data_IF_775755115781
#
_entry.id   IF_775755115781
#
_cell.length_a   1.000
_cell.length_b   1.000
_cell.length_c   1.000
_cell.angle_alpha   90.00
_cell.angle_beta   90.00
_cell.angle_gamma   90.00
#
_symmetry.space_group_name_H-M   'P 1'
#
loop_
_entity.id
_entity.type
_entity.pdbx_description
1 polymer ?
#
# COMPACT_ATOMS: atom_id res chain seq x y z
N UNK A 1 -22.13 -0.84 4.58
CA UNK A 1 -20.70 -1.57 4.89
C UNK A 1 -19.74 -0.57 5.94
N UNK A 2 -19.72 -1.03 7.02
CA UNK A 2 -19.03 0.07 7.85
C UNK A 2 -17.23 -0.30 7.83
N UNK A 3 -16.86 0.92 7.32
CA UNK A 3 -15.05 0.67 6.87
C UNK A 3 -14.45 1.29 8.48
N UNK A 4 -13.45 -0.19 8.71
CA UNK A 4 -12.67 0.05 10.25
C UNK A 4 -11.20 0.39 9.72
N UNK A 5 -11.01 1.71 10.26
CA UNK A 5 -9.61 2.23 9.81
C UNK A 5 -8.86 2.29 11.19
N UNK A 6 -7.48 1.90 11.42
CA UNK A 6 -6.40 2.11 11.64
C UNK A 6 -5.91 3.38 11.94
N UNK A 7 -5.92 4.22 11.01
CA UNK A 7 -5.39 5.74 11.56
C UNK A 7 -5.49 6.40 9.87
N UNK A 8 -4.98 7.69 9.91
CA UNK A 8 -5.95 8.55 8.64
C UNK A 8 -4.60 9.49 8.93
N UNK A 9 -3.38 9.99 8.44
CA UNK A 9 -2.75 10.90 8.54
C UNK A 9 -2.12 10.93 7.34
N UNK A 10 -1.89 12.40 7.32
CA UNK A 10 -0.81 13.16 6.44
C UNK A 10 0.68 13.26 6.20
N UNK A 11 1.80 12.87 5.25
CA UNK A 11 2.60 12.75 5.94
C UNK A 11 3.03 12.58 3.54
N UNK A 12 4.64 12.14 3.16
CA UNK A 12 4.67 11.50 1.77
C UNK A 12 4.49 10.28 1.55
N UNK A 13 4.52 10.23 0.54
CA UNK A 13 4.49 8.55 -0.11
C UNK A 13 5.96 8.38 -0.27
N UNK A 14 6.49 7.35 0.78
CA UNK A 14 7.84 6.84 1.03
C UNK A 14 7.98 5.83 0.08
N UNK A 15 7.54 5.39 -0.77
CA UNK A 15 7.51 4.18 -1.95
C UNK A 15 7.07 4.09 -3.04
N UNK A 16 7.71 3.17 -4.33
CA UNK A 16 7.18 3.39 -5.34
C UNK A 16 7.55 4.39 -6.47
N UNK A 17 6.57 4.39 -6.94
CA UNK A 17 6.33 5.53 -8.24
C UNK A 17 6.18 6.78 -7.68
N UNK A 18 5.35 7.13 -6.56
CA UNK A 18 4.56 8.19 -5.87
C UNK A 18 5.63 8.82 -4.78
N UNK A 19 6.86 8.25 -5.06
CA UNK A 19 8.01 8.37 -3.53
C UNK A 19 7.98 9.75 -3.84
N UNK A 20 7.59 10.64 -2.88
CA UNK A 20 8.06 12.61 -2.38
C UNK A 20 6.64 13.06 -2.49
N UNK A 21 5.82 12.19 -3.05
CA UNK A 21 4.55 13.14 -3.59
C UNK A 21 3.72 13.12 -1.76
N UNK A 22 3.06 14.23 -1.54
CA UNK A 22 2.11 14.65 -0.40
C UNK A 22 1.03 13.61 -1.00
N UNK A 23 0.52 13.22 0.72
CA UNK A 23 -0.61 12.43 0.41
C UNK A 23 -1.15 12.03 1.97
N UNK A 24 -2.04 11.79 1.89
CA UNK A 24 -3.40 11.11 3.43
C UNK A 24 -3.23 9.51 2.80
N UNK A 25 -2.55 8.95 3.68
CA UNK A 25 -2.57 7.39 3.89
C UNK A 25 -3.84 7.44 4.78
N UNK A 26 -4.70 6.49 4.33
CA UNK A 26 -6.12 5.76 4.87
C UNK A 26 -5.61 4.30 5.45
N UNK A 27 -5.38 4.14 6.40
CA UNK A 27 -5.02 2.84 6.66
C UNK A 27 -5.88 1.89 7.12
N UNK A 28 -6.70 0.72 6.53
CA UNK A 28 -7.92 0.01 6.36
C UNK A 28 -7.19 -1.06 7.48
N UNK A 29 -8.33 -1.71 8.98
CA UNK A 29 -8.12 -2.92 9.62
C UNK A 29 -8.43 -4.12 8.91
N UNK A 30 -7.24 -4.71 9.59
CA UNK A 30 -7.66 -6.16 9.21
C UNK A 30 -6.42 -6.58 7.52
N UNK A 31 -6.48 -7.89 7.73
CA UNK A 31 -5.73 -8.55 6.78
C UNK A 31 -6.08 -10.21 6.34
N UNK A 32 -5.94 -10.40 4.79
CA UNK A 32 -6.57 -12.16 4.89
C UNK A 32 -5.18 -13.01 5.20
N UNK A 33 -3.98 -12.22 5.57
CA UNK A 33 -2.58 -12.87 4.78
C UNK A 33 -1.68 -13.15 6.08
N UNK A 34 -2.31 -12.05 7.33
CA UNK A 34 -1.97 -12.69 8.65
C UNK A 34 -2.92 -11.36 9.60
N UNK A 35 -3.21 -12.07 10.68
CA UNK A 35 -4.18 -11.83 11.97
C UNK A 35 -3.25 -10.45 12.67
N UNK A 36 -2.00 -10.70 12.51
CA UNK A 36 -1.37 -9.12 12.96
C UNK A 36 -0.89 -9.20 14.63
N UNK A 37 -1.16 -10.71 15.11
CA UNK A 37 -0.76 -10.83 16.34
C UNK A 37 0.13 -11.85 15.84
N UNK A 38 1.36 -11.23 17.08
CA UNK A 38 2.90 -11.88 16.67
C UNK A 38 2.83 -13.68 16.98
N UNK A 39 2.08 -14.28 17.94
CA UNK A 39 1.65 -15.08 18.32
C UNK A 39 1.25 -16.70 16.96
N UNK A 40 0.58 -15.63 15.89
CA UNK A 40 0.35 -16.53 14.40
C UNK A 40 1.31 -16.30 13.79
N UNK A 41 2.36 -15.39 13.78
CA UNK A 41 2.94 -14.87 12.52
C UNK A 41 3.68 -16.34 11.95
N UNK A 42 4.19 -17.06 12.84
CA UNK A 42 4.85 -18.36 12.15
C UNK A 42 4.21 -18.91 11.23
N UNK A 43 2.32 -19.07 11.12
CA UNK A 43 1.83 -19.28 10.08
C UNK A 43 1.36 -18.76 9.56
N UNK A 44 1.60 -17.72 9.37
CA UNK A 44 1.02 -16.78 8.36
C UNK A 44 1.89 -16.74 6.82
N UNK A 45 0.44 -16.12 6.06
CA UNK A 45 1.19 -16.27 4.48
C UNK A 45 2.11 -15.28 4.41
N UNK A 46 1.99 -14.37 5.18
CA UNK A 46 2.82 -12.55 5.21
C UNK A 46 3.58 -12.81 6.53
N UNK A 47 4.95 -13.69 6.22
CA UNK A 47 5.29 -13.77 7.76
C UNK A 47 6.64 -12.25 8.20
N UNK A 48 6.40 -11.60 7.18
CA UNK A 48 7.37 -10.31 7.48
C UNK A 48 7.01 -9.00 7.20
N UNK A 49 5.54 -9.02 7.94
CA UNK A 49 4.61 -7.62 7.49
C UNK A 49 5.20 -7.17 8.73
N UNK A 50 5.66 -5.38 8.35
CA UNK A 50 5.85 -4.52 9.31
C UNK A 50 5.18 -3.92 9.64
N UNK A 51 3.47 -3.67 9.15
CA UNK A 51 2.86 -2.84 9.86
C UNK A 51 1.92 -2.98 10.97
N UNK A 52 1.46 -2.18 11.81
CA UNK A 52 0.34 -2.47 12.84
C UNK A 52 -1.06 -2.03 12.62
N UNK A 53 -1.73 -3.04 11.89
CA UNK A 53 -3.20 -2.57 11.00
C UNK A 53 -4.37 -3.05 11.97
N UNK A 54 -4.04 -3.55 13.00
CA UNK A 54 -4.81 -4.07 14.24
C UNK A 54 -5.99 -3.07 14.71
N UNK A 55 -6.85 -3.52 14.79
CA UNK A 55 -7.96 -2.69 15.58
C UNK A 55 -8.08 -0.79 14.96
N UNK A 56 -8.94 0.03 15.78
CA UNK A 56 -8.79 1.12 15.71
C UNK A 56 -7.36 2.31 16.46
N UNK A 57 -6.56 2.94 16.02
CA UNK A 57 -5.70 3.58 17.01
C UNK A 57 -6.54 5.27 17.33
N UNK A 58 -5.55 6.01 17.80
CA UNK A 58 -6.31 7.49 18.13
C UNK A 58 -6.57 8.07 16.74
N UNK A 59 -5.61 8.19 16.01
CA UNK A 59 -5.91 9.03 14.73
C UNK A 59 -6.75 7.93 13.58
N UNK A 60 -7.64 7.17 13.83
CA UNK A 60 -8.94 6.06 13.17
C UNK A 60 -10.17 6.14 13.41
N UNK A 61 -10.87 5.35 13.18
CA UNK A 61 -12.28 5.35 13.51
C UNK A 61 -13.21 4.25 13.01
N UNK A 62 -14.34 4.20 12.87
CA UNK A 62 -15.20 3.61 12.41
C UNK A 62 -16.18 4.14 11.58
N UNK A 63 -16.75 3.96 10.68
CA UNK A 63 -17.64 4.92 9.73
C UNK A 63 -18.43 4.17 8.76
N UNK A 64 -19.21 4.12 8.75
CA UNK A 64 -20.81 3.96 8.68
C UNK A 64 -21.11 4.47 7.25
N UNK A 65 -20.99 5.54 6.45
CA UNK A 65 -21.12 5.74 4.92
C UNK A 65 -19.60 6.26 4.49
N UNK A 66 -19.64 5.78 2.92
CA UNK A 66 -18.89 6.47 2.09
C UNK A 66 -18.11 8.07 2.54
N UNK A 67 -19.42 8.69 2.72
CA UNK A 67 -18.63 10.44 3.07
C UNK A 67 -18.49 10.87 4.17
N UNK A 68 -19.03 9.90 5.32
CA UNK A 68 -18.46 10.08 6.61
C UNK A 68 -16.59 9.65 7.09
N UNK A 69 -15.83 8.58 5.71
CA UNK A 69 -14.62 8.32 5.10
C UNK A 69 -13.65 9.57 4.87
N UNK A 70 -14.43 9.53 3.46
CA UNK A 70 -14.34 10.94 2.96
C UNK A 70 -13.88 12.04 3.63
N UNK A 71 -14.73 12.58 4.53
CA UNK A 71 -14.77 14.01 5.46
C UNK A 71 -13.71 13.39 6.28
N UNK A 72 -13.23 12.24 6.91
CA UNK A 72 -11.92 12.32 7.61
C UNK A 72 -11.18 12.28 7.08
N UNK A 73 -10.83 12.06 5.45
CA UNK A 73 -9.33 11.57 5.18
C UNK A 73 -9.42 13.85 4.49
N UNK A 74 -10.12 13.96 4.06
CA UNK A 74 -10.17 15.62 3.94
C UNK A 74 -10.25 15.85 4.54
N UNK A 75 -10.35 16.12 6.21
CA UNK A 75 -9.73 17.05 6.76
C UNK A 75 -8.47 16.52 7.51
N UNK A 76 -7.75 15.35 6.74
CA UNK A 76 -6.24 16.03 7.34
C UNK A 76 -5.37 16.35 6.16
N UNK A 77 -6.32 16.59 4.95
CA UNK A 77 -5.26 17.43 4.02
C UNK A 77 -5.17 19.15 4.49
N UNK A 78 -4.22 19.38 4.78
CA UNK A 78 -3.98 21.09 5.01
C UNK A 78 -4.15 22.25 4.40
N UNK A 79 -4.26 21.80 3.01
CA UNK A 79 -4.12 22.72 2.05
C UNK A 79 -5.81 22.77 1.53
N UNK A 80 -6.04 23.67 0.84
CA UNK A 80 -7.24 24.29 -0.29
C UNK A 80 -6.27 23.85 -1.48
N UNK A 81 -7.00 23.36 -2.26
CA UNK A 81 -6.69 22.88 -3.81
C UNK A 81 -6.32 24.12 -3.84
N UNK A 82 -5.10 24.29 -4.39
CA UNK A 82 -4.32 24.97 -5.59
C UNK A 82 -4.46 24.61 -6.77
N UNK A 83 -4.43 25.66 -7.56
CA UNK A 83 -4.78 25.45 -9.19
C UNK A 83 -3.87 24.57 -9.28
N UNK A 84 -4.08 22.93 -9.92
CA UNK A 84 -2.99 22.34 -10.80
C UNK A 84 -2.53 20.86 -9.71
N UNK A 85 -3.20 20.55 -8.91
CA UNK A 85 -2.61 19.44 -8.41
C UNK A 85 -3.91 18.61 -7.56
N UNK A 86 -4.35 17.55 -7.92
CA UNK A 86 -5.29 17.01 -7.35
C UNK A 86 -4.57 16.24 -5.77
N UNK A 87 -5.08 16.60 -4.74
CA UNK A 87 -4.61 15.53 -3.42
C UNK A 87 -4.74 14.21 -3.67
N UNK A 88 -3.90 13.41 -2.98
CA UNK A 88 -3.58 12.09 -3.07
C UNK A 88 -3.93 11.05 -1.78
N UNK A 89 -5.34 10.35 -2.20
CA UNK A 89 -5.38 9.28 -0.67
C UNK A 89 -4.85 8.10 -1.11
N UNK A 90 -3.89 7.35 -0.28
CA UNK A 90 -3.47 6.07 -0.33
C UNK A 90 -4.32 5.26 0.39
N UNK A 91 -5.10 4.69 -0.15
CA UNK A 91 -5.79 3.32 0.36
C UNK A 91 -4.86 2.05 0.80
N UNK A 92 -4.36 1.98 2.01
CA UNK A 92 -3.38 0.97 2.52
C UNK A 92 -3.83 0.08 3.38
N UNK A 93 -2.92 -0.57 4.35
CA UNK A 93 -3.68 -0.81 5.41
C UNK A 93 -2.85 -2.75 5.61
N UNK A 94 -3.80 -3.04 6.26
CA UNK A 94 -3.33 -4.70 6.11
C UNK A 94 -3.72 -5.12 5.03
N UNK A 95 -4.92 -5.47 4.27
CA UNK A 95 -5.14 -5.48 3.20
C UNK A 95 -6.94 -4.69 2.67
N UNK A 96 -6.73 -3.38 1.87
CA UNK A 96 -7.92 -2.32 1.93
C UNK A 96 -8.98 -2.91 1.21
N UNK A 97 -8.52 -3.80 0.25
CA UNK A 97 -9.84 -4.25 -0.66
C UNK A 97 -10.32 -5.13 0.08
N UNK A 98 -10.40 -5.76 1.40
CA UNK A 98 -11.73 -6.35 2.22
C UNK A 98 -12.88 -5.81 2.25
N UNK A 99 -12.27 -4.26 2.23
CA UNK A 99 -13.12 -3.33 2.72
C UNK A 99 -13.73 -1.71 2.07
N UNK A 100 -12.71 -1.34 1.02
CA UNK A 100 -12.65 -0.46 0.05
C UNK A 100 -14.24 -0.73 -1.39
N UNK A 101 -14.37 -0.23 -1.01
CA UNK A 101 -15.31 -0.54 -1.96
C UNK A 101 -15.89 0.81 -3.31
N UNK A 102 -16.55 0.48 -4.25
CA UNK A 102 -16.49 1.66 -5.25
C UNK A 102 -17.69 2.97 -4.68
N UNK A 103 -17.91 2.63 -3.55
CA UNK A 103 -18.74 3.88 -3.22
C UNK A 103 -17.75 4.46 -2.34
N UNK A 104 -16.90 4.37 -1.89
CA UNK A 104 -15.64 5.00 -0.94
C UNK A 104 -14.94 5.74 -1.91
N UNK A 105 -14.72 5.02 -3.43
CA UNK A 105 -13.34 5.49 -3.89
C UNK A 105 -14.21 6.76 -4.65
N UNK A 106 -16.03 6.94 -5.32
CA UNK A 106 -16.50 7.83 -5.42
C UNK A 106 -16.85 9.11 -4.80
N UNK A 107 -16.70 8.47 -3.04
CA UNK A 107 -17.00 9.75 -2.00
C UNK A 107 -15.66 9.91 -2.03
N UNK A 108 -14.83 9.86 -2.61
CA UNK A 108 -13.26 10.52 -2.44
C UNK A 108 -13.15 11.21 -3.62
N UNK A 109 -13.07 10.66 -4.88
CA UNK A 109 -13.57 11.35 -5.85
C UNK A 109 -14.33 12.80 -6.00
N UNK A 110 -15.18 12.52 -5.17
CA UNK A 110 -16.18 14.13 -4.80
C UNK A 110 -15.91 14.69 -4.06
N UNK A 111 -15.09 14.22 -3.36
CA UNK A 111 -13.81 15.41 -2.01
C UNK A 111 -12.71 16.15 -2.61
N UNK A 112 -12.72 15.59 -4.25
CA UNK A 112 -11.17 16.08 -4.92
C UNK A 112 -10.34 15.24 -4.71
N UNK A 113 -9.93 13.74 -4.31
CA UNK A 113 -8.84 12.79 -4.21
C UNK A 113 -9.14 12.33 -5.74
N UNK A 114 -7.41 12.28 -5.88
CA UNK A 114 -7.06 10.60 -6.87
C UNK A 114 -6.68 9.88 -5.51
N UNK A 115 -7.05 9.00 -6.12
CA UNK A 115 -7.48 7.72 -4.95
C UNK A 115 -6.24 6.33 -5.84
N UNK A 116 -5.57 6.27 -4.65
CA UNK A 116 -4.33 4.98 -4.45
C UNK A 116 -4.66 3.81 -3.65
N UNK A 117 -4.55 2.90 -4.50
CA UNK A 117 -4.55 1.43 -3.64
C UNK A 117 -2.86 0.54 -3.30
N UNK A 118 -2.67 0.60 -2.06
CA UNK A 118 -1.05 -0.66 -1.84
C UNK A 118 -1.69 -1.75 -1.41
N UNK A 119 -2.34 -2.90 -2.12
CA UNK A 119 -3.00 -4.37 -1.91
C UNK A 119 -2.04 -5.43 -1.99
N UNK A 120 -2.18 -6.53 -1.61
CA UNK A 120 -1.48 -7.87 -1.47
C UNK A 120 -1.58 -8.14 -2.61
N UNK A 121 -3.00 -7.75 -3.40
CA UNK A 121 -3.75 -8.31 -5.00
C UNK A 121 -4.20 -9.67 -4.99
N UNK A 122 -4.40 -9.93 -3.58
CA UNK A 122 -5.57 -11.35 -3.60
C UNK A 122 -6.96 -11.28 -3.52
N UNK A 123 -7.61 -9.43 -3.68
CA UNK A 123 -8.44 -9.61 -3.84
C UNK A 123 -9.21 -8.85 -5.01
N UNK A 124 -10.45 -8.83 -5.60
CA UNK A 124 -10.82 -7.86 -6.76
C UNK A 124 -10.30 -6.38 -6.04
N UNK A 125 -9.97 -5.48 -7.40
CA UNK A 125 -9.95 -3.75 -7.23
C UNK A 125 -11.59 -3.68 -7.27
N UNK A 126 -12.34 -3.03 -6.65
CA UNK A 126 -13.23 -1.65 -7.47
C UNK A 126 -12.99 -0.48 -8.36
N UNK A 127 -14.34 -0.50 -8.67
CA UNK A 127 -13.68 0.34 -9.94
C UNK A 127 -13.33 1.99 -9.46
N UNK A 128 -13.09 2.54 -10.75
CA UNK A 128 -12.21 3.33 -10.84
C UNK A 128 -11.09 4.02 -9.77
N UNK A 129 -10.63 3.41 -8.88
CA UNK A 129 -9.34 3.74 -8.53
C UNK A 129 -7.91 4.11 -9.85
N UNK A 130 -7.53 5.33 -9.35
CA UNK A 130 -6.64 5.78 -10.57
C UNK A 130 -5.01 5.46 -10.45
N UNK A 131 -4.91 4.85 -9.57
CA UNK A 131 -3.81 4.34 -8.91
C UNK A 131 -3.77 2.71 -8.42
N UNK A 132 -3.11 1.51 -9.15
CA UNK A 132 -3.08 0.30 -8.29
C UNK A 132 -1.66 -0.15 -8.34
N UNK A 133 -0.97 -0.06 -6.46
CA UNK A 133 0.25 -0.89 -6.43
C UNK A 133 -0.27 -2.16 -5.91
N UNK A 134 0.26 -3.21 -6.81
CA UNK A 134 0.71 -4.48 -6.11
C UNK A 134 1.91 -4.82 -5.89
N UNK A 135 1.37 -5.19 -4.76
CA UNK A 135 2.63 -5.90 -3.40
C UNK A 135 2.78 -7.39 -3.40
N UNK A 136 2.80 -8.17 -4.07
CA UNK A 136 2.80 -9.78 -3.97
C UNK A 136 3.62 -10.31 -2.47
N UNK A 137 2.63 -11.14 -2.00
CA UNK A 137 3.20 -11.95 -0.70
C UNK A 137 3.27 -13.31 -0.85
N UNK A 138 4.51 -13.99 -0.76
CA UNK A 138 4.94 -15.13 -0.50
C UNK A 138 4.56 -16.04 -2.22
N UNK A 139 3.45 -17.03 -1.13
CA UNK A 139 2.55 -18.38 -2.43
C UNK A 139 1.66 -17.65 -2.40
N UNK A 140 1.02 -16.84 -1.70
CA UNK A 140 -0.46 -16.10 -2.30
C UNK A 140 -0.77 -16.19 -3.51
N UNK A 141 -1.99 -16.45 -4.18
CA UNK A 141 -2.76 -16.39 -5.28
C UNK A 141 -2.91 -14.79 -5.61
N UNK A 142 -2.35 -14.30 -6.77
CA UNK A 142 -2.60 -13.24 -7.13
C UNK A 142 -3.97 -13.16 -8.04
N UNK A 143 -5.08 -12.66 -7.10
CA UNK A 143 -6.40 -11.84 -8.24
C UNK A 143 -6.05 -10.92 -9.33
N UNK A 144 -5.52 -9.76 -8.95
CA UNK A 144 -5.03 -8.61 -9.82
C UNK A 144 -3.63 -8.86 -10.37
N UNK A 145 -3.66 -9.05 -11.37
CA UNK A 145 -2.55 -8.95 -12.44
C UNK A 145 -2.22 -7.80 -13.85
N UNK A 146 -2.45 -6.93 -13.20
CA UNK A 146 -2.34 -5.76 -13.84
C UNK A 146 -2.81 -4.33 -12.94
N UNK A 147 -2.56 -3.31 -13.54
CA UNK A 147 -2.12 -2.40 -13.04
C UNK A 147 -1.15 -0.99 -12.70
N UNK A 148 -0.53 -0.16 -12.64
CA UNK A 148 0.40 1.11 -12.29
C UNK A 148 1.71 0.43 -11.98
N UNK A 149 1.48 -0.33 -10.99
CA UNK A 149 2.94 -0.86 -10.28
C UNK A 149 2.69 -2.00 -9.49
N UNK A 150 3.83 -2.90 -9.57
CA UNK A 150 4.37 -4.05 -9.12
C UNK A 150 5.56 -3.74 -8.18
N UNK A 151 4.91 -4.07 -6.62
CA UNK A 151 6.06 -3.53 -5.72
C UNK A 151 6.43 -4.74 -5.06
N UNK A 152 7.49 -5.65 -5.24
CA UNK A 152 7.89 -6.96 -4.52
C UNK A 152 8.77 -6.68 -3.71
N UNK A 153 8.10 -6.93 -2.54
CA UNK A 153 9.42 -6.77 -1.25
C UNK A 153 10.35 -8.39 -1.21
N UNK A 154 11.73 -7.49 -1.65
CA UNK A 154 12.61 -8.93 -1.54
C UNK A 154 14.34 -8.99 -0.73
N UNK A 155 14.40 -9.97 -0.40
CA UNK A 155 14.11 -10.99 -0.89
C UNK A 155 12.62 -12.38 -0.27
N UNK A 156 12.38 -12.66 -0.82
CA UNK A 156 11.13 -14.00 -1.13
C UNK A 156 11.11 -15.14 -1.30
N UNK A 157 11.22 -15.88 -1.00
CA UNK A 157 11.51 -17.38 -1.39
C UNK A 157 10.57 -18.17 -2.27
N UNK A 158 9.45 -17.59 -1.74
CA UNK A 158 8.03 -18.94 -2.80
C UNK A 158 7.74 -17.19 -3.74
N UNK A 159 8.24 -16.05 -3.86
CA UNK A 159 7.88 -15.28 -4.92
C UNK A 159 9.20 -14.67 -4.94
N UNK A 160 9.96 -15.09 -6.13
CA UNK A 160 10.88 -14.54 -7.19
C UNK A 160 10.54 -13.70 -8.09
N UNK A 161 11.59 -12.40 -8.08
CA UNK A 161 10.80 -11.69 -9.16
C UNK A 161 10.07 -12.37 -10.95
N UNK A 162 11.15 -13.06 -11.13
CA UNK A 162 10.91 -13.77 -12.86
C UNK A 162 9.36 -14.17 -12.57
N UNK A 163 8.92 -14.41 -11.71
CA UNK A 163 7.26 -14.88 -11.39
C UNK A 163 6.43 -14.15 -11.58
N UNK A 164 6.55 -12.83 -11.97
CA UNK A 164 5.76 -11.63 -12.01
C UNK A 164 6.09 -10.66 -13.24
N UNK A 165 6.76 -11.11 -14.44
CA UNK A 165 7.77 -10.37 -14.97
C UNK A 165 6.63 -10.56 -16.11
N UNK A 166 5.39 -11.22 -16.72
CA UNK A 166 5.30 -11.18 -17.83
C UNK A 166 3.48 -10.71 -17.53
N UNK A 167 3.43 -9.91 -16.36
CA UNK A 167 1.87 -9.18 -15.78
C UNK A 167 2.39 -8.00 -16.15
N UNK A 168 0.72 -7.52 -16.49
CA UNK A 168 0.64 -6.42 -16.95
C UNK A 168 0.57 -4.99 -15.75
N UNK A 169 1.97 -4.84 -15.67
CA UNK A 169 2.17 -3.58 -14.91
C UNK A 169 2.53 -2.52 -15.95
N UNK A 170 2.86 -1.14 -15.51
CA UNK A 170 3.51 0.07 -15.79
C UNK A 170 4.81 0.05 -15.27
N UNK A 171 5.05 -0.27 -13.94
CA UNK A 171 6.20 -0.04 -13.27
C UNK A 171 6.68 -1.39 -12.85
N UNK A 172 7.89 -2.13 -12.00
CA UNK A 172 8.41 -3.01 -11.31
C UNK A 172 9.24 -2.32 -10.68
N UNK A 173 9.06 -2.96 -9.19
CA UNK A 173 9.72 -2.30 -7.86
C UNK A 173 10.25 -3.39 -7.22
N UNK A 174 11.70 -3.19 -7.06
CA UNK A 174 12.17 -4.20 -5.81
C UNK A 174 12.13 -3.17 -4.60
N UNK A 175 11.26 -3.73 -3.22
CA UNK A 175 11.60 -3.23 -2.06
C UNK A 175 11.98 -4.03 -1.30
N UNK A 176 13.70 -3.77 -0.35
CA UNK A 176 14.40 -4.61 0.58
C UNK A 176 13.78 -5.17 1.48
N UNK A 177 13.47 -5.94 1.75
CA UNK A 177 12.56 -6.54 3.05
C UNK A 177 13.42 -5.74 4.13
N UNK A 178 12.46 -5.54 4.99
CA UNK A 178 13.14 -4.81 6.19
C UNK A 178 13.55 -5.77 7.57
N UNK A 179 13.87 -5.16 8.52
CA UNK A 179 14.38 -5.89 9.88
C UNK A 179 15.72 -5.71 10.11
N UNK A 180 16.57 -6.52 10.60
CA UNK A 180 17.63 -6.78 11.05
C UNK A 180 18.73 -7.16 10.12
N UNK A 181 18.48 -7.69 9.22
CA UNK A 181 19.27 -8.25 7.76
C UNK A 181 18.85 -6.94 6.20
N UNK A 182 18.32 -5.82 6.70
CA UNK A 182 17.98 -5.01 5.70
C UNK A 182 18.91 -4.17 4.78
N UNK A 183 20.48 -4.12 5.53
CA UNK A 183 21.38 -4.11 5.36
C UNK A 183 22.00 -4.57 4.11
N UNK A 184 21.73 -5.91 3.99
CA UNK A 184 21.72 -6.96 3.41
C UNK A 184 20.87 -7.25 1.94
N UNK A 185 19.76 -7.54 2.46
CA UNK A 185 18.25 -6.93 1.52
C UNK A 185 18.83 -6.25 0.47
N UNK A 186 19.02 -4.22 1.02
CA UNK A 186 19.24 -3.70 -0.01
C UNK A 186 20.10 -3.47 -1.04
N UNK A 187 21.53 -4.29 -0.41
CA UNK A 187 22.10 -4.96 -1.28
C UNK A 187 21.80 -6.16 -2.73
N UNK A 188 21.20 -6.91 -2.15
CA UNK A 188 20.62 -8.39 -2.61
C UNK A 188 20.12 -6.91 -3.78
N UNK A 189 18.60 -6.60 -3.64
CA UNK A 189 17.98 -5.65 -4.49
C UNK A 189 18.82 -4.89 -5.35
N UNK A 190 19.53 -4.22 -5.20
CA UNK A 190 20.35 -3.10 -5.69
C UNK A 190 21.34 -4.27 -7.30
N UNK A 191 22.00 -4.90 -6.33
CA UNK A 191 22.08 -6.15 -7.22
C UNK A 191 21.49 -6.99 -8.72
N UNK A 192 20.28 -7.12 -8.01
CA UNK A 192 19.20 -7.56 -8.73
C UNK A 192 18.83 -6.49 -9.91
N UNK A 193 18.19 -5.20 -9.22
CA UNK A 193 17.86 -4.30 -10.38
C UNK A 193 19.01 -4.10 -11.02
N UNK A 194 20.01 -4.08 -11.30
CA UNK A 194 21.80 -3.68 -12.37
C UNK A 194 21.57 -5.02 -13.14
N UNK A 195 21.15 -6.08 -12.44
CA UNK A 195 21.25 -6.86 -13.50
C UNK A 195 19.90 -7.52 -14.61
N UNK A 196 18.60 -6.88 -14.24
CA UNK A 196 17.85 -6.69 -14.27
C UNK A 196 16.88 -5.38 -15.02
N UNK A 197 16.84 -4.50 -15.88
CA UNK A 197 16.66 -3.47 -15.55
C UNK A 197 15.17 -2.88 -15.89
N UNK A 198 14.31 -3.77 -16.27
CA UNK A 198 12.36 -3.39 -16.07
C UNK A 198 12.11 -3.23 -14.29
N UNK A 199 13.25 -4.01 -13.46
CA UNK A 199 13.17 -3.75 -11.86
C UNK A 199 13.83 -2.45 -11.30
N UNK A 200 12.97 -1.71 -11.08
CA UNK A 200 13.91 -0.56 -10.07
C UNK A 200 13.26 -0.44 -8.86
N UNK A 201 14.63 0.08 -7.94
CA UNK A 201 14.66 -0.34 -6.53
C UNK A 201 13.67 1.01 -6.01
N UNK A 202 12.87 0.44 -5.15
CA UNK A 202 12.04 1.71 -4.08
C UNK A 202 13.02 1.33 -2.89
N UNK A 203 12.86 2.05 -2.06
CA UNK A 203 13.50 1.78 -0.71
C UNK A 203 12.27 2.93 0.15
N UNK A 204 12.23 2.45 1.54
CA UNK A 204 11.31 3.14 2.08
C UNK A 204 11.59 4.56 2.58
N UNK A 205 11.96 5.41 1.91
CA UNK A 205 12.25 7.14 2.31
C UNK A 205 11.80 7.70 3.56
N UNK A 206 10.31 6.90 4.12
CA UNK A 206 9.93 7.63 5.04
C UNK A 206 10.54 7.22 6.67
N UNK A 207 11.18 6.13 6.69
CA UNK A 207 11.88 5.66 7.45
C UNK A 207 13.69 6.39 7.49
N UNK A 208 13.78 5.90 6.34
CA UNK A 208 15.28 7.24 6.53
C UNK A 208 15.33 8.60 6.85
N UNK A 209 13.64 9.43 6.63
CA UNK A 209 13.37 10.49 6.86
C UNK A 209 12.98 10.79 8.47
N UNK A 210 12.51 9.92 9.22
CA UNK A 210 12.08 9.84 10.72
C UNK A 210 10.90 10.40 10.69
N UNK A 211 9.82 10.08 9.06
CA UNK A 211 8.54 10.85 8.99
C UNK A 211 7.99 9.21 9.18
N UNK A 212 6.06 9.59 9.19
CA UNK A 212 5.74 8.46 9.36
C UNK A 212 4.91 7.84 7.83
#
# INVERSE_FOLDING_TARGET
MTYTVKEIFYTLQGEGANAGRPAVFCRFSGCNLWTGREADRASAVCTFCDTDFVGVGPDGGKFTTPSDLAAAVSSRWPWRSSEGSRPLVVCTGGEPLLQLDSAAVEAFHDAGFEVAVETNGTQPAPAGLDWICVSPKSSAPLVLTSGEELKLVYPQADAPPERFESLDFDHFFLQPMDGPVVARNTRLAVEYCLAHPRWRLSVQTHKALGIR
#
